data_IF_277834512970
#
_entry.id   IF_277834512970
#
_cell.length_a   1.000
_cell.length_b   1.000
_cell.length_c   1.000
_cell.angle_alpha   90.00
_cell.angle_beta   90.00
_cell.angle_gamma   90.00
#
_symmetry.space_group_name_H-M   'P 1'
#
loop_
_entity.id
_entity.type
_entity.pdbx_description
1 polymer ?
#
# COMPACT_ATOMS: atom_id res chain seq x y z
N UNK A 1 -1.77 28.54 -3.38
CA UNK A 1 -2.42 27.24 -3.80
C UNK A 1 -3.19 26.80 -2.43
N UNK A 2 -3.95 26.57 -2.32
CA UNK A 2 -4.78 26.62 -1.21
C UNK A 2 -4.81 24.98 -0.59
N UNK A 3 -4.35 24.52 0.67
CA UNK A 3 -3.98 23.45 1.15
C UNK A 3 -5.03 22.56 1.02
N UNK A 4 -6.01 22.31 0.67
CA UNK A 4 -7.37 21.40 0.32
C UNK A 4 -6.83 20.98 -1.32
N UNK A 5 -6.44 21.60 -2.18
CA UNK A 5 -6.00 21.95 -3.80
C UNK A 5 -4.88 20.62 -3.88
N UNK A 6 -3.90 21.04 -2.95
CA UNK A 6 -2.51 20.20 -2.69
C UNK A 6 -3.13 18.87 -1.77
N UNK A 7 -3.98 18.64 -1.34
CA UNK A 7 -4.33 17.34 -0.35
C UNK A 7 -5.15 16.60 -2.21
N UNK A 8 -6.13 17.02 -2.12
CA UNK A 8 -6.86 16.05 -3.44
C UNK A 8 -6.31 15.59 -4.24
N UNK A 9 -4.81 17.04 -4.99
CA UNK A 9 -4.11 16.33 -6.06
C UNK A 9 -3.47 15.27 -5.67
N UNK A 10 -2.86 14.60 -4.40
CA UNK A 10 -1.93 14.38 -4.14
C UNK A 10 -2.80 12.62 -3.65
N UNK A 11 -3.99 12.57 -3.04
CA UNK A 11 -4.75 11.71 -2.89
C UNK A 11 -4.67 10.96 -4.64
N UNK A 12 -5.08 12.21 -5.58
CA UNK A 12 -5.70 11.32 -7.15
C UNK A 12 -4.63 10.78 -7.11
N UNK A 13 -3.30 11.53 -7.53
CA UNK A 13 -1.46 10.60 -7.66
C UNK A 13 -1.62 9.65 -6.91
N UNK A 14 -1.63 9.50 -5.86
CA UNK A 14 -1.73 7.68 -5.02
C UNK A 14 -2.84 7.29 -5.79
N UNK A 15 -4.15 7.67 -5.59
CA UNK A 15 -4.70 6.49 -6.37
C UNK A 15 -4.65 5.82 -7.72
N UNK A 16 -4.26 6.62 -8.76
CA UNK A 16 -3.73 6.88 -10.07
C UNK A 16 -2.60 5.71 -9.90
N UNK A 17 -1.68 6.18 -8.94
CA UNK A 17 -0.39 5.35 -9.34
C UNK A 17 -0.42 3.70 -8.12
N UNK A 18 -1.31 3.72 -7.39
CA UNK A 18 -2.00 2.54 -6.55
C UNK A 18 -2.63 1.22 -7.84
N UNK A 19 -3.79 2.01 -8.89
CA UNK A 19 -4.21 1.27 -9.66
C UNK A 19 -3.17 0.53 -10.73
N UNK A 20 -2.21 1.68 -11.10
CA UNK A 20 -1.40 0.76 -12.06
C UNK A 20 -0.25 -0.19 -11.09
N UNK A 21 0.27 0.22 -10.02
CA UNK A 21 0.68 -1.02 -9.11
C UNK A 21 0.05 -2.49 -9.24
N UNK A 22 -1.46 -2.02 -8.73
CA UNK A 22 -2.35 -3.67 -8.68
C UNK A 22 -2.68 -4.24 -10.15
N UNK A 23 -2.65 -3.47 -11.19
CA UNK A 23 -2.47 -3.97 -12.27
C UNK A 23 -1.03 -5.08 -12.80
N UNK A 24 -0.06 -4.39 -12.68
CA UNK A 24 1.48 -5.31 -13.13
C UNK A 24 1.34 -5.82 -11.53
N UNK A 25 1.21 -5.87 -10.24
CA UNK A 25 1.33 -6.84 -8.88
C UNK A 25 0.27 -6.76 -8.32
N UNK A 26 -0.64 -7.88 -9.10
CA UNK A 26 -2.15 -8.55 -8.88
C UNK A 26 -1.56 -9.10 -6.91
N UNK A 27 -0.53 -9.63 -6.88
CA UNK A 27 -0.35 -9.86 -5.19
C UNK A 27 -0.25 -8.74 -4.05
N UNK A 28 -0.22 -7.68 -4.97
CA UNK A 28 -0.45 -6.47 -3.73
C UNK A 28 -1.50 -6.35 -3.36
N UNK A 29 -2.96 -6.70 -4.29
CA UNK A 29 -4.41 -6.55 -4.31
C UNK A 29 -4.34 -7.32 -2.89
N UNK A 30 -4.18 -8.82 -3.09
CA UNK A 30 -4.08 -9.82 -1.82
C UNK A 30 -3.89 -9.12 -0.34
N UNK A 31 -2.26 -8.92 -0.19
CA UNK A 31 -2.09 -7.88 1.35
C UNK A 31 -2.69 -7.19 1.18
N UNK A 32 -2.58 -5.96 0.28
CA UNK A 32 -3.88 -4.95 1.01
C UNK A 32 -4.98 -5.43 1.64
N UNK A 33 -5.94 -6.80 0.86
CA UNK A 33 -7.00 -7.04 1.65
C UNK A 33 -6.83 -7.80 2.93
N UNK A 34 -5.44 -8.38 3.45
CA UNK A 34 -4.88 -9.02 4.42
C UNK A 34 -4.99 -8.07 5.50
N UNK A 35 -4.33 -6.93 4.98
CA UNK A 35 -4.18 -5.82 6.26
C UNK A 35 -4.99 -5.09 6.30
N UNK A 36 -6.12 -4.89 5.47
CA UNK A 36 -7.33 -4.14 5.65
C UNK A 36 -8.38 -4.97 6.47
N UNK A 37 -8.15 -6.09 6.78
CA UNK A 37 -8.78 -7.43 7.69
C UNK A 37 -8.25 -7.18 8.62
N UNK A 38 -6.89 -7.28 8.71
CA UNK A 38 -6.13 -7.33 10.44
C UNK A 38 -7.03 -6.25 11.10
N UNK A 39 -6.61 -4.92 10.14
CA UNK A 39 -6.95 -3.56 11.33
C UNK A 39 -8.55 -3.73 11.38
N UNK A 40 -9.29 -4.53 10.48
CA UNK A 40 -10.44 -4.41 10.98
C UNK A 40 -10.71 -4.98 12.26
N UNK A 41 -10.13 -6.32 12.26
CA UNK A 41 -10.32 -7.58 13.72
C UNK A 41 -9.36 -7.42 14.45
N UNK A 42 -8.58 -6.81 14.44
CA UNK A 42 -7.46 -7.01 15.47
C UNK A 42 -6.75 -5.85 16.00
N UNK A 43 -6.96 -4.51 15.60
CA UNK A 43 -6.72 -3.13 15.55
C UNK A 43 -5.49 -3.25 15.34
N UNK A 44 -4.43 -2.28 15.46
CA UNK A 44 -3.00 -2.09 15.39
C UNK A 44 -1.74 -3.00 16.06
N UNK A 45 -2.19 -4.26 15.49
CA UNK A 45 -1.58 -5.13 16.22
C UNK A 45 -0.12 -5.65 15.59
N UNK A 46 0.73 -6.35 16.29
CA UNK A 46 2.09 -7.42 15.53
C UNK A 46 1.55 -7.63 13.94
N UNK A 47 0.60 -8.10 13.95
CA UNK A 47 0.25 -8.83 12.65
C UNK A 47 -0.11 -7.75 11.44
N UNK A 48 -0.50 -6.71 11.53
CA UNK A 48 -0.32 -5.59 10.52
C UNK A 48 1.03 -5.27 10.35
N UNK A 49 1.81 -4.95 11.05
CA UNK A 49 3.01 -4.24 10.83
C UNK A 49 3.98 -5.66 10.67
N UNK A 50 3.17 -6.38 10.61
CA UNK A 50 4.26 -7.80 9.89
C UNK A 50 3.39 -7.88 8.38
N UNK A 51 2.34 -7.72 8.14
CA UNK A 51 1.93 -7.22 6.72
C UNK A 51 2.22 -6.39 5.75
N UNK A 52 2.61 -5.27 6.91
CA UNK A 52 2.89 -4.01 5.92
C UNK A 52 4.46 -3.89 5.23
N UNK A 53 5.16 -4.57 6.60
CA UNK A 53 6.55 -5.26 6.31
C UNK A 53 6.70 -6.49 5.02
N UNK A 54 5.86 -7.17 5.16
CA UNK A 54 5.99 -8.00 3.79
C UNK A 54 5.57 -7.43 2.59
N UNK A 55 4.71 -6.53 2.42
CA UNK A 55 4.35 -5.48 1.67
C UNK A 55 5.79 -4.35 1.25
N UNK A 56 6.38 -4.68 1.52
CA UNK A 56 7.50 -3.29 1.70
C UNK A 56 8.42 -4.44 0.92
N UNK A 57 8.85 -4.95 1.28
CA UNK A 57 9.96 -5.99 0.98
C UNK A 57 9.81 -6.73 -0.04
N UNK A 58 8.11 -7.18 -0.40
CA UNK A 58 7.72 -7.42 -1.82
C UNK A 58 8.06 -6.18 -2.89
N UNK A 59 7.77 -5.10 -2.05
CA UNK A 59 7.50 -4.09 -3.50
C UNK A 59 8.88 -3.89 -3.79
N UNK A 60 9.84 -3.93 -2.82
CA UNK A 60 11.45 -3.77 -3.02
C UNK A 60 11.98 -4.20 -3.82
N UNK A 61 11.59 -5.50 -3.81
CA UNK A 61 11.95 -6.98 -4.76
C UNK A 61 12.03 -6.77 -6.18
N UNK A 62 10.40 -5.99 -6.19
CA UNK A 62 9.67 -5.92 -7.92
C UNK A 62 10.50 -4.99 -8.15
N UNK A 63 10.71 -3.34 -7.72
CA UNK A 63 11.51 -2.59 -8.00
C UNK A 63 12.53 -2.76 -8.45
N UNK A 64 13.74 -3.83 -8.35
CA UNK A 64 14.90 -4.27 -8.54
C UNK A 64 15.76 -3.87 -7.60
N UNK A 65 15.48 -3.53 -6.02
CA UNK A 65 16.03 -3.49 -4.87
C UNK A 65 16.65 -4.99 -4.38
N UNK A 66 17.78 -4.92 -4.96
CA UNK A 66 18.83 -5.61 -3.84
C UNK A 66 18.76 -5.02 -3.06
N UNK A 67 18.69 -5.89 -1.92
CA UNK A 67 19.63 -5.34 -0.24
C UNK A 67 20.45 -6.71 -0.42
#
# INVERSE_FOLDING_TARGET
MNRLIRRTIHLWQSWKTKRALNRQYRWMSAIDAEIKQAKRSHGKTGRVRDLERRKRDMMTRALGGQR
#
